data_IF_470103705228
#
_entry.id   IF_470103705228
#
_cell.length_a   1.000
_cell.length_b   1.000
_cell.length_c   1.000
_cell.angle_alpha   90.00
_cell.angle_beta   90.00
_cell.angle_gamma   90.00
#
_symmetry.space_group_name_H-M   'P 1'
#
loop_
_entity.id
_entity.type
_entity.pdbx_description
1 polymer ?
#
# COMPACT_ATOMS: atom_id res chain seq x y z
N UNK A 1 -7.95 -8.58 0.64
CA UNK A 1 -8.82 -7.75 1.00
C UNK A 1 -8.48 -6.37 2.04
N UNK A 2 -7.82 -5.59 2.08
CA UNK A 2 -7.66 -4.88 3.41
C UNK A 2 -8.23 -4.35 3.63
N UNK A 3 -9.84 -3.24 3.43
CA UNK A 3 -10.59 -2.55 3.39
C UNK A 3 -11.69 -2.76 2.23
N UNK A 4 -12.53 -2.44 2.60
CA UNK A 4 -13.86 -2.11 1.61
C UNK A 4 -13.28 -1.76 0.10
N UNK A 5 -12.59 -2.07 -1.20
CA UNK A 5 -12.00 -1.65 -1.96
C UNK A 5 -10.89 -1.54 -2.35
N UNK A 6 -9.68 -2.08 -1.03
CA UNK A 6 -8.40 -1.94 -1.12
C UNK A 6 -7.92 -3.31 -0.80
N UNK A 7 -6.65 -3.57 -1.40
CA UNK A 7 -6.67 -4.59 -2.13
C UNK A 7 -4.74 -4.99 -2.08
N UNK A 8 -4.50 -5.76 -1.59
CA UNK A 8 -3.14 -5.91 -1.32
C UNK A 8 -2.27 -6.63 -2.52
N UNK A 9 -1.48 -7.01 -2.89
CA UNK A 9 -0.43 -8.30 -3.42
C UNK A 9 1.25 -8.23 -3.58
N UNK A 10 1.69 -9.17 -4.19
CA UNK A 10 2.82 -9.21 -4.45
C UNK A 10 3.16 -8.31 -5.97
N UNK A 11 4.15 -8.29 -6.86
CA UNK A 11 3.93 -7.92 -8.01
C UNK A 11 3.08 -8.40 -9.32
N UNK A 12 2.24 -7.87 -9.98
CA UNK A 12 1.20 -9.20 -10.83
C UNK A 12 1.91 -9.11 -11.91
N UNK A 13 1.25 -9.98 -12.13
CA UNK A 13 2.01 -10.92 -13.81
C UNK A 13 0.78 -11.20 -14.65
N UNK A 14 1.23 -11.57 -16.18
CA UNK A 14 -0.36 -11.68 -17.11
C UNK A 14 -0.89 -12.41 -16.49
N UNK A 15 -0.88 -13.56 -16.10
CA UNK A 15 -1.71 -14.56 -15.41
C UNK A 15 -2.17 -13.81 -14.71
N UNK A 16 -2.41 -13.11 -13.85
CA UNK A 16 -3.41 -11.98 -12.68
C UNK A 16 -4.12 -11.33 -13.35
N UNK A 17 -4.06 -10.63 -14.63
CA UNK A 17 -4.89 -9.79 -15.32
C UNK A 17 -6.42 -10.10 -15.10
N UNK A 18 -6.70 -11.60 -15.64
CA UNK A 18 -7.88 -11.83 -15.68
C UNK A 18 -8.63 -11.85 -14.22
N UNK A 19 -8.31 -12.22 -13.60
CA UNK A 19 -8.35 -11.82 -12.01
C UNK A 19 -8.60 -10.23 -11.47
N UNK A 20 -7.60 -9.93 -11.41
CA UNK A 20 -7.65 -8.44 -11.66
C UNK A 20 -8.89 -7.20 -12.31
N UNK A 21 -9.00 -7.72 -13.61
CA UNK A 21 -10.20 -6.86 -14.13
C UNK A 21 -11.49 -7.26 -13.55
N UNK A 22 -11.51 -8.36 -13.08
CA UNK A 22 -13.20 -8.66 -12.04
C UNK A 22 -13.09 -7.68 -10.59
N UNK A 23 -11.71 -7.20 -10.25
CA UNK A 23 -12.04 -5.94 -9.24
C UNK A 23 -12.68 -4.69 -9.58
N UNK A 24 -12.95 -4.21 -10.31
CA UNK A 24 -12.94 -3.39 -11.15
C UNK A 24 -11.91 -2.07 -11.10
N UNK A 25 -10.93 -2.22 -10.63
CA UNK A 25 -9.82 -1.21 -10.22
C UNK A 25 -9.79 0.09 -10.92
N UNK A 26 -9.76 0.88 -10.11
CA UNK A 26 -9.60 2.51 -10.58
C UNK A 26 -8.26 2.56 -10.83
N UNK A 27 -7.14 2.20 -9.84
CA UNK A 27 -6.22 2.50 -9.35
C UNK A 27 -5.73 1.43 -8.96
N UNK A 28 -3.84 1.82 -9.25
CA UNK A 28 -2.59 0.87 -8.52
C UNK A 28 -1.70 1.75 -7.81
N UNK A 29 -1.60 0.78 -7.02
CA UNK A 29 -0.20 2.08 -6.05
C UNK A 29 0.88 0.64 -6.44
N UNK A 30 1.81 1.50 -6.59
CA UNK A 30 3.22 0.70 -6.63
C UNK A 30 4.33 1.07 -6.13
N UNK A 31 4.62 0.56 -4.92
CA UNK A 31 5.82 0.28 -3.76
C UNK A 31 7.30 0.10 -3.72
N UNK A 32 7.79 0.55 -4.89
CA UNK A 32 9.23 -0.05 -5.14
C UNK A 32 10.21 1.26 -5.72
N UNK A 33 11.59 1.01 -5.40
CA UNK A 33 12.43 2.11 -6.56
C UNK A 33 12.54 0.85 -7.81
N UNK A 34 12.07 0.41 -8.23
CA UNK A 34 12.65 -0.34 -9.73
C UNK A 34 11.52 0.70 -10.63
N UNK A 35 11.79 0.33 -11.84
CA UNK A 35 10.88 0.84 -12.98
C UNK A 35 9.52 -0.32 -12.55
N UNK A 36 8.39 0.06 -13.44
CA UNK A 36 7.12 -0.65 -13.23
C UNK A 36 7.23 -0.90 -14.63
N UNK A 37 7.22 -2.97 -14.32
CA UNK A 37 7.49 -3.41 -15.52
C UNK A 37 6.18 -2.84 -16.91
N UNK A 38 6.86 -2.85 -17.89
CA UNK A 38 5.92 -2.36 -19.39
C UNK A 38 4.99 -2.85 -19.73
N UNK A 39 4.69 -4.13 -19.53
CA UNK A 39 3.03 -5.28 -19.56
C UNK A 39 2.40 -4.48 -18.89
N UNK A 40 2.38 -4.50 -17.21
CA UNK A 40 1.68 -3.70 -16.60
C UNK A 40 1.07 -2.99 -16.82
N UNK A 41 2.11 -1.58 -17.08
CA UNK A 41 1.46 -0.09 -17.42
C UNK A 41 0.60 -0.21 -18.85
N UNK A 42 1.10 -1.39 -19.86
CA UNK A 42 0.10 -1.19 -20.82
C UNK A 42 -1.32 -1.99 -20.89
N UNK A 43 -1.28 -2.77 -19.76
CA UNK A 43 -2.04 -3.43 -19.30
C UNK A 43 -3.48 -2.65 -18.84
N UNK A 44 -2.83 -2.13 -17.77
CA UNK A 44 -3.70 -0.98 -16.45
C UNK A 44 -3.95 0.00 -17.43
N UNK A 45 -3.19 0.90 -18.85
CA UNK A 45 -4.13 1.86 -19.74
C UNK A 45 -4.36 1.19 -20.45
N UNK A 46 -4.54 -0.43 -20.98
CA UNK A 46 -6.18 -0.24 -21.99
C UNK A 46 -7.13 -0.54 -21.10
N UNK A 47 -6.88 -1.44 -19.76
CA UNK A 47 -7.88 -1.03 -18.85
C UNK A 47 -8.72 0.23 -18.21
N UNK A 48 -7.57 1.38 -18.12
CA UNK A 48 -7.95 2.86 -17.87
C UNK A 48 -7.83 2.91 -16.31
N UNK A 49 -7.11 2.18 -15.93
CA UNK A 49 -6.54 2.09 -14.33
C UNK A 49 -5.56 3.17 -13.87
N UNK A 50 -5.19 3.97 -13.41
CA UNK A 50 -3.88 4.81 -12.98
C UNK A 50 -3.44 4.43 -12.10
N UNK A 51 -1.85 4.58 -12.84
CA UNK A 51 -0.73 4.06 -11.44
C UNK A 51 -0.18 5.33 -10.81
N UNK A 52 -0.20 4.86 -9.77
CA UNK A 52 0.69 6.11 -8.87
C UNK A 52 2.06 5.19 -8.63
N UNK A 53 3.18 5.56 -8.84
CA UNK A 53 4.45 4.84 -8.52
C UNK A 53 5.01 5.72 -7.38
N UNK A 54 5.10 5.65 -6.37
CA UNK A 54 5.78 5.70 -5.26
C UNK A 54 7.29 5.05 -4.99
N UNK A 55 8.12 5.38 -5.20
CA UNK A 55 9.74 5.13 -4.99
C UNK A 55 9.75 4.94 -3.57
N UNK A 56 9.40 3.75 -2.88
CA UNK A 56 9.92 3.59 -1.71
C UNK A 56 10.75 2.70 -1.16
N UNK A 57 11.69 3.09 -0.09
CA UNK A 57 13.14 2.20 -0.40
C UNK A 57 12.67 1.26 0.97
N UNK A 58 13.18 0.10 0.42
CA UNK A 58 12.99 -1.01 1.96
C UNK A 58 13.73 -0.91 3.76
N UNK A 59 13.14 -0.41 4.30
CA UNK A 59 14.27 -1.08 5.73
C UNK A 59 15.22 -1.98 5.87
N UNK A 60 16.43 -1.75 6.00
CA UNK A 60 17.11 -2.83 6.58
C UNK A 60 17.26 -2.80 7.65
N UNK A 61 17.59 -3.94 8.28
CA UNK A 61 17.85 -4.23 9.67
C UNK A 61 19.62 -3.90 10.24
N UNK A 62 19.09 -3.19 11.18
CA UNK A 62 18.41 -2.77 11.67
C UNK A 62 18.15 -1.35 12.12
N UNK A 63 18.08 -0.70 10.46
CA UNK A 63 17.73 0.45 10.45
C UNK A 63 16.54 0.73 9.53
N UNK A 64 15.61 2.03 10.36
CA UNK A 64 14.90 2.44 9.26
C UNK A 64 15.03 3.12 8.28
N UNK A 65 14.88 3.16 7.39
CA UNK A 65 15.43 3.32 5.57
C UNK A 65 14.34 4.51 5.17
N UNK A 66 12.69 3.82 5.19
CA UNK A 66 11.62 3.75 4.34
C UNK A 66 11.58 5.24 4.35
N UNK A 67 11.19 6.29 3.45
CA UNK A 67 11.02 7.55 3.39
C UNK A 67 9.03 7.62 3.83
N UNK A 68 9.17 8.70 5.03
CA UNK A 68 7.94 8.38 5.28
C UNK A 68 7.24 9.69 4.41
N UNK A 69 7.75 10.57 4.30
CA UNK A 69 7.18 11.51 3.14
C UNK A 69 6.35 10.99 1.85
N UNK A 70 7.01 9.79 1.22
CA UNK A 70 6.80 9.25 0.06
C UNK A 70 5.40 8.13 0.74
N UNK A 71 5.55 7.32 1.95
CA UNK A 71 4.44 6.95 2.49
C UNK A 71 3.43 7.39 2.88
N UNK A 72 3.55 8.86 3.51
CA UNK A 72 2.52 9.50 3.55
C UNK A 72 1.74 10.09 2.36
N UNK A 73 2.60 10.38 1.21
CA UNK A 73 2.28 10.22 -0.36
C UNK A 73 1.04 9.23 -0.50
N UNK A 74 1.83 8.21 -0.33
CA UNK A 74 0.87 6.91 -0.94
C UNK A 74 -0.76 6.54 -0.13
N UNK A 75 -0.06 7.14 1.40
CA UNK A 75 -1.36 6.86 2.18
C UNK A 75 -2.85 7.92 1.18
N UNK A 76 -2.00 9.13 1.49
CA UNK A 76 -2.81 9.59 1.03
C UNK A 76 -3.79 10.01 -0.41
N UNK A 77 -3.11 8.42 -1.19
CA UNK A 77 -4.02 8.47 -2.47
C UNK A 77 -4.68 7.42 -2.25
N UNK A 78 -4.54 6.35 -1.51
CA UNK A 78 -4.90 5.28 -1.08
C UNK A 78 -6.67 5.45 0.18
N UNK A 79 -5.93 6.54 0.62
CA UNK A 79 -7.67 7.33 1.70
C UNK A 79 -8.08 8.13 0.85
N UNK A 80 -8.31 8.08 -0.35
CA UNK A 80 -8.91 8.69 -0.95
C UNK A 80 -10.21 7.87 -2.30
N UNK A 81 -11.53 7.82 -1.50
CA UNK A 81 -12.86 7.19 -2.30
C UNK A 81 -12.88 7.50 -3.89
N UNK A 82 -12.22 8.76 -4.53
CA UNK A 82 -12.12 8.50 -6.16
C UNK A 82 -11.15 7.57 -6.41
N UNK A 83 -10.59 7.27 -6.00
CA UNK A 83 -9.25 6.14 -6.48
C UNK A 83 -9.55 4.64 -6.12
N UNK A 84 -10.71 4.75 -5.03
CA UNK A 84 -11.19 2.73 -5.03
C UNK A 84 -11.69 2.41 -6.24
N UNK A 85 -12.35 1.17 -6.49
CA UNK A 85 -11.34 0.37 -5.90
C UNK A 85 -9.51 -0.04 -6.35
N UNK A 86 -8.64 -0.20 -5.32
CA UNK A 86 -7.49 0.28 -5.36
C UNK A 86 -6.29 -1.22 -5.10
N UNK A 87 -5.59 -1.02 -5.94
CA UNK A 87 -4.22 -2.78 -5.88
C UNK A 87 -3.07 -2.04 -5.36
N UNK A 88 -2.69 -2.24 -3.94
CA UNK A 88 -1.47 -2.05 -3.20
C UNK A 88 -0.43 -3.07 -3.21
N UNK A 89 0.45 -2.58 -3.96
CA UNK A 89 1.56 -3.70 -4.32
C UNK A 89 3.12 -3.06 -4.11
N UNK A 90 3.82 -4.07 -4.12
CA UNK A 90 5.32 -4.05 -4.00
C UNK A 90 5.77 -5.37 -4.56
N UNK A 91 6.89 -5.80 -5.03
CA UNK A 91 7.78 -6.47 -5.61
C UNK A 91 7.12 -8.16 -4.82
N UNK A 92 7.38 -8.43 -3.53
CA UNK A 92 6.40 -9.32 -3.30
C UNK A 92 5.42 -9.34 -2.09
N UNK A 93 4.63 -8.01 -1.94
CA UNK A 93 3.61 -8.16 -1.10
C UNK A 93 4.07 -8.33 0.48
N UNK A 94 4.92 -7.78 1.05
CA UNK A 94 5.30 -8.54 2.33
C UNK A 94 5.83 -7.15 3.14
N UNK A 95 6.80 -6.36 2.71
CA UNK A 95 7.37 -5.44 3.51
C UNK A 95 6.88 -4.32 3.66
N UNK A 96 7.14 -3.41 2.07
CA UNK A 96 6.68 -2.41 1.70
C UNK A 96 4.91 -2.16 1.64
N UNK A 97 4.46 -2.68 1.21
CA UNK A 97 2.98 -3.01 1.72
C UNK A 97 2.59 -3.08 2.95
N UNK A 98 2.77 -4.15 3.85
CA UNK A 98 2.89 -4.23 4.88
C UNK A 98 3.38 -3.41 5.83
N UNK A 99 4.31 -1.99 5.44
CA UNK A 99 4.15 -0.93 6.22
C UNK A 99 3.29 0.29 6.15
N UNK A 100 2.74 -0.01 4.53
CA UNK A 100 1.47 1.18 4.42
C UNK A 100 0.48 0.42 5.37
N UNK A 101 0.36 -0.71 5.29
CA UNK A 101 -1.04 -1.28 5.98
C UNK A 101 -0.67 -1.15 7.27
N UNK A 102 -0.22 -1.15 7.75
CA UNK A 102 0.40 -1.02 9.15
C UNK A 102 -0.32 0.28 9.52
N UNK A 103 0.42 1.08 8.84
CA UNK A 103 -0.21 2.62 9.27
C UNK A 103 -1.98 3.14 8.50
N UNK A 104 -2.12 2.48 8.19
CA UNK A 104 -3.68 2.31 7.73
C UNK A 104 -4.20 1.93 8.87
N UNK A 105 -3.89 0.60 9.87
CA UNK A 105 -4.28 0.15 10.81
C UNK A 105 -4.07 1.32 11.78
N UNK A 106 -3.07 1.92 11.51
CA UNK A 106 -3.21 3.07 13.26
C UNK A 106 -3.76 4.31 12.98
N UNK A 107 -4.42 4.73 12.04
CA UNK A 107 -5.50 5.08 11.40
C UNK A 107 -6.70 4.83 12.02
N UNK A 108 -6.98 3.48 11.70
CA UNK A 108 -8.19 2.88 12.00
C UNK A 108 -8.15 2.46 13.42
N UNK A 109 -7.70 2.90 14.22
CA UNK A 109 -7.11 2.83 15.52
C UNK A 109 -7.55 1.22 16.33
N UNK A 110 -6.44 0.36 15.20
CA UNK A 110 -6.10 -1.22 15.47
C UNK A 110 -5.31 -0.73 16.84
N UNK A 111 -5.40 -2.11 17.62
CA UNK A 111 -4.32 -2.04 18.76
C UNK A 111 -3.09 -2.07 18.20
N UNK A 112 -2.02 -2.12 19.20
CA UNK A 112 -0.79 -2.20 18.72
C UNK A 112 -0.35 -3.94 18.62
N UNK A 113 -0.75 -4.46 18.98
CA UNK A 113 -0.71 -5.70 19.04
C UNK A 113 -1.02 -6.71 17.70
N UNK A 114 -2.52 -5.97 17.70
CA UNK A 114 -3.33 -6.54 16.76
C UNK A 114 -2.86 -6.43 14.97
N UNK A 115 -2.31 -5.40 14.75
CA UNK A 115 -1.64 -4.53 13.50
C UNK A 115 -0.20 -4.91 13.45
N UNK A 116 0.62 -5.80 14.79
CA UNK A 116 1.55 -6.18 14.66
C UNK A 116 1.20 -7.50 14.33
N UNK A 117 0.33 -8.67 14.46
CA UNK A 117 -0.01 -9.51 14.32
C UNK A 117 -0.21 -10.10 12.99
N UNK A 118 -0.82 -9.10 12.00
CA UNK A 118 -1.14 -9.01 11.11
C UNK A 118 -0.03 -8.83 9.95
N UNK A 119 0.64 -7.63 10.34
CA UNK A 119 2.33 -7.37 9.63
C UNK A 119 2.91 -9.21 9.74
N UNK A 120 2.95 -9.12 10.74
CA UNK A 120 4.13 -10.67 10.58
C UNK A 120 3.35 -11.75 10.39
N UNK A 121 2.18 -11.99 10.09
CA UNK A 121 1.22 -13.59 9.18
C UNK A 121 1.73 -13.11 7.70
N UNK A 122 2.50 -11.92 6.76
CA UNK A 122 2.30 -11.63 5.77
C UNK A 122 4.03 -11.55 5.80
N UNK A 123 5.05 -10.94 6.79
CA UNK A 123 6.07 -10.76 6.37
C UNK A 123 6.93 -11.53 7.31
N UNK A 124 6.45 -11.92 8.08
CA UNK A 124 7.68 -12.90 9.46
C UNK A 124 7.77 -11.37 10.23
N UNK A 125 8.83 -11.56 11.48
CA UNK A 125 8.87 -10.25 12.75
C UNK A 125 10.15 -9.69 11.53
N UNK A 126 9.92 -8.46 11.39
CA UNK A 126 10.92 -7.44 11.08
C UNK A 126 10.74 -6.08 11.67
N UNK A 127 12.05 -6.13 12.76
CA UNK A 127 11.93 -4.60 13.73
C UNK A 127 11.38 -3.83 13.16
N UNK A 128 12.66 -3.24 12.30
CA UNK A 128 12.92 -2.12 11.74
C UNK A 128 11.77 -1.64 10.42
N UNK A 129 10.63 -2.61 9.87
CA UNK A 129 9.42 -2.19 9.80
C UNK A 129 8.53 -2.03 11.07
N UNK A 130 8.23 -2.76 11.89
CA UNK A 130 7.53 -2.55 13.08
C UNK A 130 7.79 -1.08 14.18
N UNK A 131 9.23 -0.84 14.08
CA UNK A 131 9.30 0.49 14.47
C UNK A 131 9.40 1.50 13.43
N UNK A 132 9.44 1.62 12.00
CA UNK A 132 8.36 2.09 11.37
C UNK A 132 7.29 2.39 11.24
N UNK A 133 6.44 1.46 11.16
CA UNK A 133 5.40 1.72 11.59
C UNK A 133 4.99 2.66 13.02
N UNK A 134 5.45 1.98 14.08
CA UNK A 134 5.32 2.83 15.40
C UNK A 134 5.52 4.29 15.19
N UNK A 135 6.55 4.32 14.69
CA UNK A 135 7.30 6.10 14.43
C UNK A 135 6.31 6.76 13.71
N UNK A 136 5.63 6.09 12.90
CA UNK A 136 5.29 6.93 11.19
C UNK A 136 4.20 7.83 12.04
N UNK A 137 4.52 9.57 11.48
CA UNK A 137 3.82 10.70 12.17
C UNK A 137 2.45 10.59 10.98
N UNK A 138 1.39 10.18 11.71
CA UNK A 138 -0.24 10.28 10.81
C UNK A 138 -0.23 11.44 10.38
N UNK A 139 0.05 12.57 11.25
CA UNK A 139 -0.19 13.87 10.87
C UNK A 139 0.08 14.50 8.99
N UNK A 140 1.34 13.46 9.00
CA UNK A 140 2.00 13.84 7.16
C UNK A 140 0.66 13.31 6.48
N UNK A 141 -0.12 12.55 6.31
CA UNK A 141 -1.24 12.26 5.62
C UNK A 141 -2.59 12.76 5.44
N UNK A 142 -2.36 13.75 4.08
CA UNK A 142 -3.78 14.29 3.92
C UNK A 142 -5.20 13.89 3.20
N UNK A 143 -5.85 14.00 4.73
CA UNK A 143 -6.84 13.24 4.59
C UNK A 143 -7.88 14.44 3.32
N UNK A 144 -8.43 14.35 3.20
CA UNK A 144 -10.22 14.89 2.07
C UNK A 144 -11.19 14.73 2.88
N UNK A 145 -11.81 15.19 3.97
CA UNK A 145 -13.14 15.56 4.88
C UNK A 145 -13.94 14.82 3.89
N UNK A 146 -13.92 15.56 2.46
CA UNK A 146 -15.17 15.13 1.63
C UNK A 146 -15.16 13.25 0.77
N UNK A 147 -13.69 13.46 0.41
CA UNK A 147 -13.50 11.90 0.02
C UNK A 147 -12.82 10.50 0.79
N UNK A 148 -12.46 10.86 2.28
CA UNK A 148 -12.39 10.35 3.04
C UNK A 148 -13.29 8.85 2.99
N UNK A 149 -12.65 7.48 3.20
CA UNK A 149 -13.73 6.14 3.07
C UNK A 149 -14.59 6.25 4.18
N UNK A 150 -15.29 5.85 4.41
CA UNK A 150 -16.50 5.71 5.75
C UNK A 150 -15.81 4.46 6.54
N UNK A 151 -14.66 3.88 6.51
CA UNK A 151 -14.43 2.63 6.83
C UNK A 151 -13.05 2.89 7.63
N UNK A 152 -12.73 4.29 6.92
CA UNK A 152 -11.64 4.86 8.12
C UNK A 152 -11.80 5.59 9.47
#
# INVERSE_FOLDING_TARGET
MVAPGVYRSGHPNERNFGFLKRLNLKSIIYLANDDYRENVVQWANREGIRIFHHRVTMNKEPFTEMDEDEVASALTHILDERHLPVLIHCNKGKYRVGCVVGCIRRLQRWSHISLLEEYARFAGEKMSDEEFIERFDLSRVKLDPVHCPSWL
#
